data_IF_915273319811
#
_entry.id   IF_915273319811
#
_cell.length_a   1.000
_cell.length_b   1.000
_cell.length_c   1.000
_cell.angle_alpha   90.00
_cell.angle_beta   90.00
_cell.angle_gamma   90.00
#
_symmetry.space_group_name_H-M   'P 1'
#
loop_
_entity.id
_entity.type
_entity.pdbx_description
1 polymer ?
#
# COMPACT_ATOMS: atom_id res chain seq x y z
N UNK A 1 -2.09 23.83 -13.91
CA UNK A 1 -3.12 22.34 -13.80
C UNK A 1 -1.81 21.36 -14.02
N UNK A 2 -1.63 20.33 -13.02
CA UNK A 2 -0.29 19.47 -13.39
C UNK A 2 -1.46 18.21 -13.84
N UNK A 3 -1.22 18.10 -15.08
CA UNK A 3 -1.65 16.64 -15.46
C UNK A 3 -0.50 15.87 -15.52
N UNK A 4 -0.51 14.95 -14.01
CA UNK A 4 0.67 14.73 -13.72
C UNK A 4 0.58 13.46 -14.42
N UNK A 5 1.89 12.71 -14.15
CA UNK A 5 2.64 11.64 -14.02
C UNK A 5 1.50 11.01 -14.18
N UNK A 6 0.58 10.58 -13.16
CA UNK A 6 -0.53 9.62 -12.99
C UNK A 6 -1.22 9.48 -14.40
N UNK A 7 -1.66 10.44 -15.43
CA UNK A 7 -2.69 10.14 -16.58
C UNK A 7 -1.56 8.86 -17.35
N UNK A 8 -0.58 9.07 -17.24
CA UNK A 8 0.70 8.26 -18.29
C UNK A 8 0.06 7.01 -17.87
N UNK A 9 0.73 6.64 -16.14
CA UNK A 9 0.60 4.91 -16.21
C UNK A 9 -0.94 4.86 -16.42
N UNK A 10 -2.24 5.29 -16.15
CA UNK A 10 -3.19 4.89 -16.24
C UNK A 10 -3.49 4.21 -17.96
N UNK A 11 -2.77 5.09 -18.38
CA UNK A 11 -2.77 4.20 -20.39
C UNK A 11 -1.98 3.11 -20.75
N UNK A 12 -1.46 2.66 -19.81
CA UNK A 12 -0.42 1.86 -19.82
C UNK A 12 -1.00 0.25 -19.21
N UNK A 13 -0.86 -1.03 -19.77
CA UNK A 13 -1.25 -1.93 -19.08
C UNK A 13 -0.86 -2.44 -17.49
N UNK A 14 -1.34 -3.45 -17.23
CA UNK A 14 -0.65 -3.88 -16.04
C UNK A 14 0.76 -4.33 -15.81
N UNK A 15 0.95 -4.81 -16.71
CA UNK A 15 2.77 -5.16 -16.69
C UNK A 15 3.32 -4.35 -16.92
N UNK A 16 3.60 -3.10 -17.90
CA UNK A 16 3.99 -1.91 -18.14
C UNK A 16 4.19 -1.24 -17.11
N UNK A 17 3.19 -1.25 -16.10
CA UNK A 17 3.18 -0.30 -15.60
C UNK A 17 3.94 -0.92 -13.74
N UNK A 18 3.95 -2.26 -13.94
CA UNK A 18 5.23 -3.00 -13.11
C UNK A 18 6.52 -2.97 -13.72
N UNK A 19 6.51 -3.41 -15.23
CA UNK A 19 8.05 -2.82 -15.72
C UNK A 19 8.55 -1.64 -15.23
N UNK A 20 7.82 -0.73 -15.50
CA UNK A 20 8.01 0.73 -15.56
C UNK A 20 8.98 1.07 -13.60
N UNK A 21 8.03 0.22 -12.72
CA UNK A 21 8.42 0.43 -11.62
C UNK A 21 10.03 0.03 -11.14
N UNK A 22 10.49 -1.11 -12.05
CA UNK A 22 11.44 -1.15 -11.60
C UNK A 22 13.10 -0.53 -12.46
N UNK A 23 12.25 0.43 -13.15
CA UNK A 23 13.30 1.07 -14.42
C UNK A 23 14.28 1.46 -14.47
N UNK A 24 15.12 1.78 -13.30
CA UNK A 24 16.48 1.74 -12.72
C UNK A 24 16.93 0.72 -13.07
N UNK A 25 16.45 -0.70 -12.37
CA UNK A 25 17.34 -1.72 -12.65
C UNK A 25 17.78 -2.39 -13.47
N UNK A 26 18.61 -2.58 -13.60
CA UNK A 26 20.02 -3.24 -14.60
C UNK A 26 19.30 -4.51 -14.90
N UNK A 27 19.28 -5.38 -13.98
CA UNK A 27 18.79 -7.04 -13.43
C UNK A 27 17.91 -7.18 -14.06
N UNK A 28 17.47 -7.70 -15.34
CA UNK A 28 16.10 -8.35 -15.81
C UNK A 28 15.50 -9.43 -15.31
N UNK A 29 16.44 -10.39 -15.07
CA UNK A 29 16.27 -11.52 -14.07
C UNK A 29 15.38 -11.54 -13.09
N UNK A 30 16.01 -10.45 -12.09
CA UNK A 30 15.60 -9.83 -10.85
C UNK A 30 14.22 -9.06 -10.97
N UNK A 31 14.26 -8.45 -11.93
CA UNK A 31 13.49 -7.83 -12.46
C UNK A 31 11.79 -8.78 -12.71
N UNK A 32 12.16 -9.64 -13.28
CA UNK A 32 10.90 -10.62 -13.86
C UNK A 32 10.49 -11.38 -12.61
N UNK A 33 11.35 -12.34 -11.65
CA UNK A 33 11.09 -12.89 -10.44
C UNK A 33 10.20 -11.87 -9.41
N UNK A 34 10.45 -10.67 -9.36
CA UNK A 34 9.57 -9.19 -8.47
C UNK A 34 8.23 -9.28 -8.98
N UNK A 35 7.88 -9.25 -10.85
CA UNK A 35 6.85 -9.15 -11.68
C UNK A 35 5.64 -10.41 -10.83
N UNK A 36 6.68 -11.41 -10.87
CA UNK A 36 5.90 -12.63 -10.70
C UNK A 36 5.54 -12.84 -8.99
N UNK A 37 6.34 -12.41 -8.26
CA UNK A 37 6.42 -12.29 -7.05
C UNK A 37 5.12 -11.32 -6.66
N UNK A 38 4.75 -10.40 -7.32
CA UNK A 38 3.55 -9.19 -6.94
C UNK A 38 2.59 -10.09 -7.93
N UNK A 39 2.69 -11.00 -8.92
CA UNK A 39 0.95 -11.57 -9.43
C UNK A 39 1.14 -11.97 -8.49
N UNK A 40 1.96 -13.25 -7.68
CA UNK A 40 1.50 -14.13 -6.28
C UNK A 40 0.98 -13.35 -5.47
N UNK A 41 1.43 -12.79 -5.33
CA UNK A 41 0.51 -10.96 -3.81
C UNK A 41 -0.25 -10.82 -4.48
N UNK A 42 -0.90 -10.87 -5.81
CA UNK A 42 -1.95 -9.87 -6.51
C UNK A 42 -2.64 -10.62 -7.46
N UNK A 43 -3.16 -11.73 -7.29
CA UNK A 43 -3.31 -13.03 -8.21
C UNK A 43 -4.36 -12.10 -9.60
N UNK A 44 -5.26 -10.73 -8.74
CA UNK A 44 -6.10 -10.28 -10.19
C UNK A 44 -5.31 -9.54 -10.99
N UNK A 45 -3.75 -9.13 -10.90
CA UNK A 45 -3.40 -8.20 -11.46
C UNK A 45 -2.25 -9.38 -12.45
N UNK A 46 -2.32 -10.62 -11.86
CA UNK A 46 -1.93 -11.88 -12.82
C UNK A 46 -2.55 -12.08 -14.03
N UNK A 47 -3.85 -12.32 -13.22
CA UNK A 47 -5.20 -12.21 -14.34
C UNK A 47 -5.30 -11.59 -15.65
N UNK A 48 -4.82 -9.95 -15.38
CA UNK A 48 -5.29 -8.84 -16.19
C UNK A 48 -4.01 -7.99 -16.57
N UNK A 49 -2.97 -9.02 -16.89
CA UNK A 49 -1.53 -8.62 -17.41
C UNK A 49 -1.45 -7.35 -18.54
N UNK A 50 -2.56 -7.64 -19.49
CA UNK A 50 -2.63 -6.76 -20.52
C UNK A 50 -4.04 -5.93 -20.35
N UNK A 51 -4.56 -5.44 -19.88
CA UNK A 51 -5.23 -4.75 -19.18
C UNK A 51 -4.92 -3.04 -18.86
N UNK A 52 -5.79 -2.17 -19.45
CA UNK A 52 -5.00 -0.79 -19.17
C UNK A 52 -5.31 -0.69 -18.16
N UNK A 53 -4.59 -0.16 -17.37
CA UNK A 53 -4.89 0.43 -15.16
C UNK A 53 -5.56 1.32 -15.40
N UNK A 54 -6.47 2.30 -16.24
CA UNK A 54 -7.58 3.21 -16.52
C UNK A 54 -8.77 2.66 -16.01
N UNK A 55 -8.69 1.35 -16.91
CA UNK A 55 -9.95 0.50 -16.37
C UNK A 55 -10.29 -0.09 -15.60
N UNK A 56 -9.88 -0.36 -14.86
CA UNK A 56 -9.39 -1.35 -12.93
C UNK A 56 -10.35 -0.25 -12.23
N UNK A 57 -10.63 -1.13 -11.00
CA UNK A 57 -11.90 -0.58 -10.03
C UNK A 57 -10.24 -0.20 -9.14
N UNK A 58 -10.84 0.57 -8.25
CA UNK A 58 -10.17 1.67 -7.48
C UNK A 58 -9.42 1.00 -6.65
N UNK A 59 -9.89 -0.10 -6.21
CA UNK A 59 -8.92 -1.17 -5.32
C UNK A 59 -8.25 -1.80 -6.02
N UNK A 60 -8.35 -2.31 -7.28
CA UNK A 60 -7.32 -2.78 -8.11
C UNK A 60 -5.69 -1.97 -8.98
N UNK A 61 -6.14 -0.37 -9.03
CA UNK A 61 -5.50 0.20 -9.36
C UNK A 61 -4.51 0.51 -8.03
N UNK A 62 -4.73 0.89 -7.08
CA UNK A 62 -4.21 0.74 -5.42
C UNK A 62 -2.94 -0.62 -5.64
N UNK A 63 -3.88 -1.85 -5.86
CA UNK A 63 -3.12 -3.04 -5.69
C UNK A 63 -1.94 -2.85 -6.72
N UNK A 64 -2.62 -2.01 -7.77
CA UNK A 64 -1.04 -1.71 -8.99
C UNK A 64 -0.47 -0.94 -8.63
N UNK A 65 -0.12 0.05 -7.65
CA UNK A 65 0.20 1.36 -7.25
C UNK A 65 1.48 0.56 -6.27
N UNK A 66 0.91 -0.33 -5.33
CA UNK A 66 1.84 -1.27 -4.68
C UNK A 66 2.38 -1.89 -4.79
N UNK A 67 2.59 -2.97 -5.92
CA UNK A 67 2.40 -4.18 -6.97
C UNK A 67 3.95 -3.50 -7.70
N UNK A 68 3.31 -2.39 -7.94
CA UNK A 68 4.77 -1.17 -8.46
C UNK A 68 6.09 -1.04 -7.93
N UNK A 69 5.33 -0.40 -6.70
CA UNK A 69 6.59 -0.27 -5.81
C UNK A 69 7.35 -1.19 -5.17
N UNK A 70 6.91 -2.61 -5.10
CA UNK A 70 7.30 -3.92 -5.23
C UNK A 70 8.25 -4.91 -5.93
N UNK A 71 8.30 -3.95 -7.22
CA UNK A 71 9.38 -4.72 -8.28
C UNK A 71 10.73 -4.44 -7.81
N UNK A 72 10.95 -3.22 -7.17
CA UNK A 72 12.17 -2.66 -6.94
C UNK A 72 12.64 -3.21 -5.47
N UNK A 73 12.22 -4.39 -5.03
CA UNK A 73 12.30 -4.89 -3.53
C UNK A 73 13.06 -3.86 -2.29
N UNK A 74 11.76 -3.15 -2.41
CA UNK A 74 12.27 -2.15 -1.36
C UNK A 74 12.78 -2.65 0.35
N UNK A 75 13.56 -2.03 0.77
CA UNK A 75 13.23 -2.27 1.96
C UNK A 75 12.45 -1.41 2.93
N UNK A 76 12.29 -0.50 2.59
CA UNK A 76 11.15 0.27 3.40
C UNK A 76 10.32 0.85 2.17
N UNK A 77 8.61 0.50 2.83
CA UNK A 77 7.54 1.12 1.97
C UNK A 77 7.31 2.02 2.65
N UNK A 78 6.55 2.99 1.69
CA UNK A 78 5.57 4.22 2.25
C UNK A 78 4.31 4.35 1.44
N UNK A 79 3.32 4.78 2.53
CA UNK A 79 2.02 4.06 1.66
C UNK A 79 1.24 5.44 2.85
N UNK A 80 0.27 6.10 1.73
CA UNK A 80 -0.34 7.50 1.86
C UNK A 80 -1.73 6.98 1.84
N UNK A 81 -2.77 7.20 2.72
CA UNK A 81 -4.10 7.04 2.61
C UNK A 81 -4.76 5.73 1.84
N UNK A 82 -4.00 4.46 2.03
CA UNK A 82 -4.52 3.40 1.23
C UNK A 82 -6.03 2.58 1.13
N UNK A 83 -6.95 2.85 2.36
CA UNK A 83 -7.91 2.69 2.60
C UNK A 83 -8.66 3.90 2.07
N UNK A 84 -8.32 4.69 1.42
CA UNK A 84 -9.39 6.21 0.52
C UNK A 84 -9.73 5.85 -0.38
N UNK A 85 -11.33 5.76 -0.54
CA UNK A 85 -12.31 5.55 -1.35
C UNK A 85 -12.21 4.01 -1.91
N UNK A 86 -11.65 3.28 -0.64
CA UNK A 86 -12.02 1.50 -1.61
C UNK A 86 -13.41 0.64 -0.67
N UNK A 87 -14.11 0.09 -1.31
CA UNK A 87 -14.47 -0.57 -1.14
C UNK A 87 -13.84 -1.30 0.67
N UNK A 88 -14.96 -2.01 2.01
CA UNK A 88 -14.55 -2.51 2.89
C UNK A 88 -13.82 -3.56 2.87
N UNK A 89 -14.00 -4.76 1.64
CA UNK A 89 -13.18 -6.21 0.94
C UNK A 89 -11.76 -5.53 0.76
N UNK A 90 -11.87 -4.49 -0.08
CA UNK A 90 -10.52 -4.11 -0.70
C UNK A 90 -9.27 -3.41 0.24
N UNK A 91 -10.66 -2.75 1.07
CA UNK A 91 -9.38 -2.36 2.35
C UNK A 91 -8.91 -3.37 3.26
N UNK A 92 -9.73 -4.28 3.83
CA UNK A 92 -9.30 -5.32 4.47
C UNK A 92 -7.89 -6.14 3.70
N UNK A 93 -8.33 -6.38 2.54
CA UNK A 93 -7.20 -6.86 1.55
C UNK A 93 -6.10 -6.01 1.43
N UNK A 94 -5.57 -5.18 1.26
CA UNK A 94 -4.28 -4.07 1.66
C UNK A 94 -3.99 -4.30 2.76
N UNK A 95 -4.34 -4.03 3.58
CA UNK A 95 -4.21 -4.56 5.10
C UNK A 95 -3.45 -5.46 5.16
N UNK A 96 -3.85 -6.66 5.29
CA UNK A 96 -3.53 -8.06 5.08
C UNK A 96 -1.99 -8.19 4.29
N UNK A 97 -2.09 -7.94 2.89
CA UNK A 97 -0.99 -7.40 2.26
C UNK A 97 0.25 -6.55 2.94
N UNK A 98 -0.47 -5.73 3.26
CA UNK A 98 0.89 -4.58 4.42
C UNK A 98 1.51 -5.40 5.25
N UNK A 99 0.38 -6.47 6.14
CA UNK A 99 1.14 -6.88 7.16
C UNK A 99 1.74 -8.24 7.00
N UNK A 100 1.81 -8.76 5.78
CA UNK A 100 2.32 -9.99 4.89
C UNK A 100 3.58 -9.41 4.38
N UNK A 101 3.63 -8.22 4.12
CA UNK A 101 4.91 -7.63 3.46
C UNK A 101 5.71 -7.41 4.75
N UNK A 102 5.46 -7.00 5.85
CA UNK A 102 6.33 -6.52 6.64
C UNK A 102 6.73 -8.17 7.92
N UNK A 103 6.26 -9.08 7.37
CA UNK A 103 6.38 -10.28 7.88
C UNK A 103 7.47 -10.71 7.23
N UNK A 104 7.80 -10.54 6.00
CA UNK A 104 8.68 -10.90 5.42
C UNK A 104 10.02 -10.03 4.57
N UNK A 105 9.95 -9.14 6.02
CA UNK A 105 11.15 -8.23 6.53
C UNK A 105 11.38 -7.09 5.90
N UNK A 106 10.13 -6.71 5.05
CA UNK A 106 9.70 -4.69 4.59
C UNK A 106 9.27 -4.15 5.97
N UNK A 107 10.17 -3.24 6.21
CA UNK A 107 9.59 -2.16 6.82
C UNK A 107 8.54 -1.23 5.90
N UNK A 108 7.46 -1.18 6.53
CA UNK A 108 6.45 -0.38 6.07
C UNK A 108 5.86 0.93 6.94
N UNK A 109 6.10 2.10 6.77
CA UNK A 109 4.98 2.96 7.20
C UNK A 109 3.60 3.64 6.20
N UNK A 110 2.93 3.45 7.24
CA UNK A 110 1.44 3.69 6.78
C UNK A 110 0.84 5.29 7.80
N UNK A 111 0.29 6.25 6.28
CA UNK A 111 -0.27 7.43 7.37
C UNK A 111 -1.91 6.86 6.60
N UNK A 112 -2.70 7.10 7.38
CA UNK A 112 -4.11 6.50 7.87
C UNK A 112 -4.90 7.19 8.41
N UNK A 113 -6.34 7.62 8.15
CA UNK A 113 -7.09 7.96 8.97
C UNK A 113 -7.56 7.09 9.75
N UNK A 114 -8.10 5.61 9.10
CA UNK A 114 -8.90 4.53 9.57
C UNK A 114 -7.56 4.18 10.84
N UNK A 115 -8.11 4.18 12.04
CA UNK A 115 -6.86 4.05 12.97
C UNK A 115 -6.84 2.68 13.02
N UNK A 116 -8.24 2.22 13.49
CA UNK A 116 -8.71 0.78 13.97
C UNK A 116 -8.28 0.05 12.62
N UNK A 117 -8.00 0.12 11.70
CA UNK A 117 -7.55 -0.60 10.77
C UNK A 117 -5.61 -0.78 10.47
N UNK A 118 -5.60 0.57 10.70
CA UNK A 118 -3.64 0.82 10.83
C UNK A 118 -3.06 -0.19 12.24
N UNK A 119 -3.75 0.76 13.36
CA UNK A 119 -3.38 -0.20 14.82
C UNK A 119 -3.49 -1.77 14.93
N UNK A 120 -4.17 -2.09 13.81
CA UNK A 120 -4.41 -4.00 13.84
C UNK A 120 -3.31 -4.72 13.09
N UNK A 121 -2.96 -3.83 12.42
CA UNK A 121 -1.87 -4.33 11.69
C UNK A 121 -0.12 -3.87 12.29
N UNK A 122 -0.01 -2.76 12.42
CA UNK A 122 1.21 -1.94 12.71
C UNK A 122 1.84 -2.24 13.86
N UNK A 123 2.92 -2.66 14.14
CA UNK A 123 3.76 -3.09 15.64
C UNK A 123 3.94 -1.87 16.37
N UNK A 124 3.65 -0.35 15.95
CA UNK A 124 3.84 0.73 16.62
C UNK A 124 3.04 1.98 15.85
N UNK A 125 2.98 2.82 16.45
CA UNK A 125 1.76 3.97 16.23
C UNK A 125 2.61 5.56 16.36
N UNK A 126 2.23 6.25 15.63
CA UNK A 126 2.19 7.95 15.90
C UNK A 126 1.34 8.46 16.17
N UNK A 127 0.32 9.18 16.74
CA UNK A 127 -0.45 10.49 16.69
C UNK A 127 -0.13 11.72 16.44
N UNK A 128 -0.32 12.06 15.17
CA UNK A 128 -0.06 13.55 14.59
C UNK A 128 -1.14 14.15 14.51
N UNK A 129 -1.10 15.73 15.16
CA UNK A 129 -2.08 16.32 15.41
C UNK A 129 -1.52 18.05 15.24
N UNK A 130 -2.18 18.30 13.92
CA UNK A 130 -1.79 20.20 13.61
C UNK A 130 0.12 20.12 13.66
N UNK A 131 0.34 19.10 12.97
CA UNK A 131 2.18 18.90 12.32
C UNK A 131 2.23 18.55 13.90
N UNK A 132 2.35 18.01 14.70
CA UNK A 132 3.23 17.40 15.97
C UNK A 132 2.84 16.18 16.24
N UNK A 133 3.43 15.13 16.71
CA UNK A 133 3.74 14.01 17.39
C UNK A 133 2.94 14.40 18.89
N UNK A 134 1.89 13.77 18.93
CA UNK A 134 1.21 14.08 20.24
C UNK A 134 1.35 12.90 21.32
N UNK A 135 1.06 11.92 20.36
CA UNK A 135 1.27 10.54 21.52
C UNK A 135 1.97 9.33 20.27
N UNK A 136 3.17 8.58 21.02
CA UNK A 136 4.16 7.18 20.25
C UNK A 136 4.30 6.21 21.35
N UNK A 137 3.56 4.62 20.71
CA UNK A 137 4.05 4.21 21.44
C UNK A 137 3.49 2.92 20.64
N UNK A 138 4.08 1.25 21.56
CA UNK A 138 3.44 0.00 20.58
C UNK A 138 1.79 0.23 20.42
N UNK A 139 1.03 -0.53 19.02
CA UNK A 139 0.13 -0.48 18.83
C UNK A 139 -1.19 -0.70 19.57
N UNK A 140 -0.36 -2.18 20.55
CA UNK A 140 -1.14 -2.94 21.27
C UNK A 140 -1.72 -0.97 22.20
N UNK A 141 -0.91 -0.72 23.00
CA UNK A 141 -1.09 0.11 24.19
C UNK A 141 -2.35 1.91 23.01
N UNK A 142 -1.84 1.84 22.19
CA UNK A 142 -2.42 3.36 21.58
C UNK A 142 -3.81 2.41 21.31
N UNK A 143 -4.06 1.15 20.85
CA UNK A 143 -5.60 0.77 21.18
C UNK A 143 -6.42 0.69 22.30
N UNK A 144 -5.14 0.07 23.43
CA UNK A 144 -5.99 0.37 25.00
C UNK A 144 -5.82 1.64 25.28
N UNK A 145 -5.37 2.36 24.61
CA UNK A 145 -5.49 4.52 24.89
C UNK A 145 -6.66 4.89 24.63
N UNK A 146 -7.47 5.71 25.72
CA UNK A 146 -9.04 6.39 25.94
C UNK A 146 -9.13 7.42 24.64
N UNK A 147 -7.65 8.17 25.25
CA UNK A 147 -7.96 9.22 23.74
C UNK A 147 -7.40 8.77 22.36
N UNK A 148 -7.03 7.79 22.62
CA UNK A 148 -6.88 7.17 20.76
C UNK A 148 -8.53 6.80 20.51
N UNK A 149 -8.99 6.03 21.71
CA UNK A 149 -10.35 5.51 21.45
C UNK A 149 -11.37 6.26 21.30
N UNK A 150 -11.55 7.35 22.06
CA UNK A 150 -12.53 8.70 22.08
C UNK A 150 -12.22 9.34 20.47
N UNK A 151 -11.40 9.88 20.42
CA UNK A 151 -11.00 10.20 18.61
C UNK A 151 -10.48 9.86 17.96
N UNK A 152 -10.17 8.92 17.57
CA UNK A 152 -9.99 7.81 16.34
C UNK A 152 -10.64 6.63 16.07
N UNK A 153 -10.89 5.64 17.51
CA UNK A 153 -11.57 4.57 17.46
C UNK A 153 -12.95 4.53 16.95
N UNK A 154 -13.70 5.36 17.37
CA UNK A 154 -15.68 5.50 17.47
C UNK A 154 -15.92 5.15 18.65
N UNK A 155 -15.22 4.70 19.45
CA UNK A 155 -16.18 4.17 21.12
C UNK A 155 -17.08 5.45 21.52
#
# INVERSE_FOLDING_TARGET
>A
MSRGLGDVYKRQTVEENLAIGAYSSKDKEKLKKNIEMVYDIFPRLGERREQLARTMSGGEQQMLAIGRALTLSPRLLLIDEVSMGLMPIMVNTCFKVIHDLNKNGITVLVVEQNANKALKVANRGYVLETGKIVLSDTAENLRGNNVVQNAYLGA
#
